data_IF_366226591749
#
_entry.id   IF_366226591749
#
_cell.length_a   1.000
_cell.length_b   1.000
_cell.length_c   1.000
_cell.angle_alpha   90.00
_cell.angle_beta   90.00
_cell.angle_gamma   90.00
#
_symmetry.space_group_name_H-M   'P 1'
#
loop_
_entity.id
_entity.type
_entity.pdbx_description
1 polymer ?
#
# COMPACT_ATOMS: atom_id res chain seq x y z
N UNK A 1 6.89 14.47 -3.73
CA UNK A 1 7.90 13.46 -2.48
C UNK A 1 7.11 11.93 -3.17
N UNK A 2 8.49 10.94 -3.22
CA UNK A 2 7.83 9.86 -2.86
C UNK A 2 8.66 8.91 -1.82
N UNK A 3 7.70 8.31 -0.99
CA UNK A 3 8.49 7.24 0.29
C UNK A 3 8.17 6.11 -0.25
N UNK A 4 8.95 4.82 0.07
CA UNK A 4 9.05 3.74 -0.34
C UNK A 4 9.37 3.32 1.06
N UNK A 5 8.46 2.62 1.00
CA UNK A 5 8.16 1.97 3.41
C UNK A 5 8.54 0.51 2.96
N UNK A 6 9.58 0.24 2.41
CA UNK A 6 10.24 -1.39 1.91
C UNK A 6 11.63 -1.53 2.27
N UNK A 7 12.06 -2.64 3.10
CA UNK A 7 13.11 -2.69 3.48
C UNK A 7 14.01 -2.91 2.15
N UNK A 8 13.69 -3.71 1.17
CA UNK A 8 13.83 -3.98 -0.11
C UNK A 8 13.18 -2.96 -1.42
N UNK A 9 13.60 -1.84 -1.65
CA UNK A 9 12.49 -0.98 -2.58
C UNK A 9 12.90 -1.90 -4.11
N UNK A 10 13.90 -2.70 -4.47
CA UNK A 10 14.19 -3.34 -5.70
C UNK A 10 12.76 -4.00 -6.24
N UNK A 11 12.04 -4.52 -4.68
CA UNK A 11 10.96 -5.84 -5.20
C UNK A 11 9.51 -5.30 -5.85
N UNK A 12 9.70 -3.82 -5.33
CA UNK A 12 8.70 -3.18 -6.18
C UNK A 12 9.12 -2.35 -7.47
N UNK A 13 10.10 -2.54 -7.67
CA UNK A 13 10.95 -1.53 -8.68
C UNK A 13 10.54 -1.88 -10.67
N UNK A 14 8.95 -2.58 -10.56
CA UNK A 14 8.53 -3.19 -11.71
C UNK A 14 7.06 -2.93 -12.01
N UNK A 15 6.20 -3.05 -13.07
CA UNK A 15 4.93 -2.79 -12.82
C UNK A 15 3.89 -3.89 -11.96
N UNK A 16 3.16 -3.66 -11.06
CA UNK A 16 2.69 -4.68 -10.05
C UNK A 16 1.54 -5.79 -10.73
N UNK A 17 1.28 -6.82 -10.64
CA UNK A 17 0.98 -7.67 -11.48
C UNK A 17 -0.53 -7.51 -11.29
N UNK A 18 -1.09 -7.10 -10.37
CA UNK A 18 -2.37 -6.58 -10.11
C UNK A 18 -2.66 -5.23 -9.49
N UNK A 19 -3.73 -4.78 -9.40
CA UNK A 19 -3.79 -3.38 -8.44
C UNK A 19 -5.72 -3.33 -8.25
N UNK A 20 -6.04 -2.82 -7.09
CA UNK A 20 -7.06 -2.42 -6.24
C UNK A 20 -7.28 -1.52 -5.75
N UNK A 21 -8.21 -0.46 -6.62
CA UNK A 21 -8.33 0.70 -6.07
C UNK A 21 -9.24 0.78 -4.51
N UNK A 22 -8.83 1.27 -3.79
CA UNK A 22 -9.64 1.00 -2.46
C UNK A 22 -10.77 2.66 -2.68
N UNK A 23 -10.03 3.57 -2.90
CA UNK A 23 -10.36 4.41 -2.87
C UNK A 23 -9.74 5.92 -3.63
N UNK A 24 -10.54 6.40 -5.16
CA UNK A 24 -10.01 7.38 -5.67
C UNK A 24 -11.08 8.36 -5.72
N UNK A 25 -10.66 9.75 -5.82
CA UNK A 25 -11.31 11.04 -6.02
C UNK A 25 -11.62 11.40 -4.87
N UNK A 26 -11.10 11.00 -3.29
CA UNK A 26 -11.30 11.45 -2.00
C UNK A 26 -11.09 12.90 -1.84
N UNK A 27 -12.11 13.67 -1.67
CA UNK A 27 -11.95 15.07 -0.70
C UNK A 27 -12.27 14.64 0.58
N UNK A 28 -11.77 13.38 1.46
CA UNK A 28 -11.43 13.44 2.97
C UNK A 28 -9.79 14.27 3.44
N UNK A 29 -9.74 14.56 4.37
CA UNK A 29 -8.74 15.52 4.92
C UNK A 29 -8.82 14.66 6.43
N UNK A 30 -7.54 14.34 6.65
CA UNK A 30 -7.17 14.46 7.78
C UNK A 30 -5.22 14.90 8.22
N UNK A 31 -5.56 14.95 8.92
CA UNK A 31 -5.01 15.83 10.30
C UNK A 31 -3.58 17.06 9.38
N UNK A 32 -4.37 17.35 7.97
CA UNK A 32 -4.08 18.39 7.04
C UNK A 32 -3.40 17.50 5.72
N UNK A 33 -3.85 17.06 5.65
CA UNK A 33 -3.57 15.96 4.40
C UNK A 33 -4.44 15.79 3.73
N UNK A 34 -4.82 16.04 2.46
CA UNK A 34 -5.64 15.65 1.32
C UNK A 34 -5.64 14.42 0.87
N UNK A 35 -6.36 13.05 1.08
CA UNK A 35 -6.12 12.16 0.62
C UNK A 35 -6.91 11.54 -0.70
N UNK A 36 -5.88 11.31 -1.76
CA UNK A 36 -6.61 11.63 -3.24
C UNK A 36 -7.03 9.96 -3.65
N UNK A 37 -5.87 9.26 -3.49
CA UNK A 37 -6.25 7.29 -3.86
C UNK A 37 -5.63 6.60 -3.05
N UNK A 38 -5.87 5.33 -2.70
CA UNK A 38 -5.45 4.33 -2.05
C UNK A 38 -5.65 3.22 -2.81
N UNK A 39 -4.34 2.81 -3.02
CA UNK A 39 -4.38 1.06 -3.69
C UNK A 39 -4.27 0.43 -3.00
N UNK A 40 -4.28 -0.93 -3.22
CA UNK A 40 -3.77 -2.65 -3.49
C UNK A 40 -2.82 -2.62 -4.39
N UNK A 41 -1.71 -3.27 -4.06
CA UNK A 41 -1.03 -3.61 -5.32
C UNK A 41 -0.41 -5.21 -5.27
N UNK A 42 -0.56 -5.73 -5.91
CA UNK A 42 0.04 -7.27 -5.99
C UNK A 42 1.13 -7.29 -6.53
N UNK A 43 2.05 -7.78 -6.19
CA UNK A 43 4.02 -8.39 -7.01
C UNK A 43 4.01 -9.70 -6.37
N UNK A 44 3.88 -11.12 -7.49
CA UNK A 44 3.80 -12.15 -7.31
C UNK A 44 5.62 -12.24 -7.62
N UNK A 45 6.60 -12.87 -6.20
CA UNK A 45 8.00 -12.76 -6.18
C UNK A 45 8.39 -13.64 -6.99
N UNK A 46 7.75 -15.24 -6.50
CA UNK A 46 8.42 -16.44 -7.06
C UNK A 46 7.03 -17.62 -6.95
N UNK A 47 7.13 -18.59 -7.40
CA UNK A 47 6.20 -20.04 -7.02
C UNK A 47 6.63 -20.83 -6.71
N UNK A 48 6.22 -21.25 -5.68
CA UNK A 48 6.71 -22.47 -5.03
C UNK A 48 5.83 -23.59 -5.17
N UNK A 49 5.87 -24.87 -4.99
CA UNK A 49 6.04 -26.16 -6.25
C UNK A 49 4.82 -26.39 -4.98
N UNK A 50 5.02 -26.41 -3.73
CA UNK A 50 3.97 -26.87 -2.75
C UNK A 50 2.49 -25.66 -1.65
N UNK A 51 3.51 -24.37 -2.08
CA UNK A 51 2.58 -23.60 -0.94
C UNK A 51 2.18 -22.47 -2.59
N UNK A 52 2.47 -22.52 -3.43
CA UNK A 52 1.84 -21.89 -4.66
C UNK A 52 2.62 -20.01 -4.64
N UNK A 53 2.24 -19.07 -4.80
CA UNK A 53 2.44 -18.07 -5.56
C UNK A 53 2.79 -17.31 -3.77
N UNK A 54 4.14 -16.38 -3.59
CA UNK A 54 4.26 -15.91 -2.66
C UNK A 54 4.09 -14.41 -3.22
N UNK A 55 3.15 -13.47 -2.69
CA UNK A 55 2.41 -12.92 -2.72
C UNK A 55 3.17 -11.56 -1.95
N UNK A 56 3.46 -10.24 -2.31
CA UNK A 56 4.08 -9.20 -2.02
C UNK A 56 3.08 -8.45 -2.37
N UNK A 57 1.96 -8.12 -0.86
CA UNK A 57 0.66 -6.72 -1.05
C UNK A 57 1.46 -5.69 -0.10
N UNK A 58 1.38 -4.57 -1.50
CA UNK A 58 1.64 -3.02 -0.68
C UNK A 58 0.14 -1.88 -0.77
N UNK A 59 0.51 -0.96 0.15
CA UNK A 59 -0.42 -0.19 -0.17
C UNK A 59 -0.02 1.05 -0.84
N UNK A 60 -0.14 1.57 -1.57
CA UNK A 60 0.01 2.91 -2.03
C UNK A 60 -1.09 3.73 -1.87
N UNK A 61 -0.93 5.17 -1.08
CA UNK A 61 -1.23 6.24 -0.88
C UNK A 61 -1.14 7.44 -1.22
N UNK A 62 -2.11 7.68 -2.02
CA UNK A 62 -1.65 8.91 -2.60
C UNK A 62 -2.00 10.76 -1.70
N UNK A 63 -1.49 11.75 -1.47
CA UNK A 63 -2.01 12.70 -1.01
C UNK A 63 -1.81 13.82 -1.56
N UNK A 64 -1.99 15.21 -1.21
CA UNK A 64 -1.74 16.46 -1.72
C UNK A 64 0.28 17.05 -1.36
N UNK A 65 0.66 16.12 -0.20
CA UNK A 65 1.70 16.61 -0.10
C UNK A 65 2.58 15.31 -0.10
N UNK A 66 2.72 13.91 -0.75
CA UNK A 66 3.09 13.22 -1.23
C UNK A 66 2.42 12.13 -1.40
N UNK A 67 3.43 10.79 -1.79
CA UNK A 67 3.18 9.15 -2.48
C UNK A 67 3.63 8.69 -1.34
N UNK A 68 3.06 7.44 -0.54
CA UNK A 68 3.83 6.50 -0.11
C UNK A 68 3.49 5.33 -0.38
N UNK A 69 4.25 4.03 -0.78
CA UNK A 69 3.82 2.82 -0.72
C UNK A 69 4.51 2.44 0.18
N UNK A 70 3.91 1.35 1.16
CA UNK A 70 4.68 0.46 2.07
C UNK A 70 3.92 -0.91 1.71
N UNK A 71 4.85 -1.63 2.65
CA UNK A 71 4.10 -3.17 2.24
C UNK A 71 2.86 -3.25 3.45
N UNK A 72 1.67 -3.86 3.00
CA UNK A 72 0.40 -4.16 3.43
C UNK A 72 0.58 -5.82 4.20
N UNK A 73 1.15 -6.82 3.01
CA UNK A 73 0.92 -8.37 3.58
C UNK A 73 1.92 -8.51 2.79
N UNK A 74 2.71 -9.82 3.33
CA UNK A 74 3.34 -10.63 2.06
C UNK A 74 3.62 -12.22 2.62
N UNK A 75 3.56 -13.00 1.76
CA UNK A 75 3.47 -14.61 2.45
C UNK A 75 2.83 -15.28 1.09
N UNK A 76 2.60 -16.71 1.22
CA UNK A 76 2.10 -17.80 0.45
C UNK A 76 0.54 -17.65 1.27
N UNK A 77 -0.21 -16.68 0.00
CA UNK A 77 -1.54 -16.03 0.32
C UNK A 77 -2.66 -16.77 -0.68
N UNK A 78 -2.26 -17.62 -1.86
CA UNK A 78 -2.97 -18.45 -2.54
C UNK A 78 -3.14 -17.52 -4.02
N UNK A 79 -3.97 -17.74 -4.75
CA UNK A 79 -4.29 -17.15 -6.33
C UNK A 79 -4.77 -15.86 -5.61
N UNK A 80 -6.14 -15.74 -5.10
CA UNK A 80 -6.63 -15.04 -4.43
C UNK A 80 -6.22 -13.92 -3.33
N UNK A 81 -4.95 -13.49 -3.34
CA UNK A 81 -4.52 -12.51 -2.37
C UNK A 81 -4.42 -11.34 -2.01
N UNK A 82 -5.14 -10.67 -3.45
CA UNK A 82 -5.39 -9.43 -2.89
C UNK A 82 -6.58 -8.93 -3.51
N UNK A 83 -7.92 -9.72 -3.41
CA UNK A 83 -8.75 -9.80 -3.10
C UNK A 83 -9.29 -9.95 -1.69
N UNK A 84 -8.58 -10.85 -0.97
CA UNK A 84 -9.13 -11.27 0.48
C UNK A 84 -8.02 -10.11 1.07
N UNK A 85 -6.92 -9.62 0.69
CA UNK A 85 -6.66 -8.38 1.51
C UNK A 85 -7.49 -7.28 1.23
N UNK A 86 -8.20 -6.90 -0.27
CA UNK A 86 -9.12 -6.48 -0.29
C UNK A 86 -9.99 -5.99 0.71
N UNK A 87 -11.08 -7.39 0.24
CA UNK A 87 -12.39 -7.08 1.74
C UNK A 87 -11.22 -6.97 3.03
N UNK A 88 -10.43 -7.59 3.13
CA UNK A 88 -10.27 -7.35 4.61
C UNK A 88 -10.04 -6.53 5.26
N UNK A 89 -9.14 -5.02 4.07
CA UNK A 89 -9.09 -3.68 4.89
C UNK A 89 -10.37 -3.00 4.67
N UNK A 90 -11.31 -3.01 3.45
CA UNK A 90 -12.48 -2.42 3.42
C UNK A 90 -13.64 -2.80 4.63
N UNK A 91 -13.36 -4.22 4.90
CA UNK A 91 -14.18 -4.24 6.34
C UNK A 91 -13.83 -4.26 7.42
N UNK A 92 -12.64 -3.91 7.76
CA UNK A 92 -12.05 -3.77 9.35
C UNK A 92 -11.61 -2.55 9.28
N UNK A 93 -11.62 -1.44 9.09
CA UNK A 93 -11.06 -0.27 9.39
C UNK A 93 -9.92 0.34 9.05
N UNK A 94 -9.10 -0.85 8.42
CA UNK A 94 -8.04 -1.10 7.48
C UNK A 94 -7.48 0.13 6.97
N UNK A 95 -8.03 0.92 6.10
CA UNK A 95 -8.20 1.73 5.11
C UNK A 95 -7.75 2.97 6.19
N UNK A 96 -8.57 3.51 7.52
CA UNK A 96 -7.94 4.45 8.42
C UNK A 96 -6.89 4.15 9.11
N UNK A 97 -6.27 2.71 9.34
CA UNK A 97 -5.00 2.50 9.77
C UNK A 97 -3.99 2.71 8.58
N UNK A 98 -4.71 2.38 7.44
CA UNK A 98 -3.59 2.94 6.43
C UNK A 98 -2.95 4.11 5.95
N UNK A 99 -4.19 5.19 6.28
CA UNK A 99 -4.32 6.60 6.43
C UNK A 99 -3.31 7.00 7.19
N UNK A 100 -3.57 6.44 8.49
CA UNK A 100 -2.57 7.31 9.84
C UNK A 100 -1.26 6.65 9.32
N UNK A 101 -0.96 5.69 9.51
CA UNK A 101 0.36 5.52 9.04
C UNK A 101 1.44 6.51 7.72
N UNK A 102 0.48 6.47 6.65
CA UNK A 102 1.02 7.11 6.22
C UNK A 102 1.34 8.54 6.17
N UNK A 103 0.56 9.40 6.82
CA UNK A 103 0.59 10.42 7.56
C UNK A 103 1.70 10.48 8.11
N UNK A 104 2.30 9.66 9.31
CA UNK A 104 3.03 9.66 10.04
C UNK A 104 4.31 9.33 9.79
N UNK A 105 4.57 8.71 8.30
CA UNK A 105 5.58 8.42 7.46
C UNK A 105 5.88 9.81 6.63
N UNK A 106 4.92 10.20 6.23
CA UNK A 106 4.87 11.86 5.91
C UNK A 106 5.66 12.88 6.38
N UNK A 107 4.93 13.21 7.20
CA UNK A 107 5.09 14.11 8.34
C UNK A 107 6.56 14.05 8.98
N UNK A 108 7.24 12.48 9.39
CA UNK A 108 8.40 12.47 9.79
C UNK A 108 9.61 12.85 8.62
N UNK A 109 9.24 12.45 7.11
CA UNK A 109 9.80 12.85 6.20
C UNK A 109 10.02 14.53 5.94
N UNK A 110 8.72 15.15 6.17
CA UNK A 110 8.50 16.76 5.96
C UNK A 110 9.61 17.34 6.70
N UNK A 111 9.37 16.78 8.02
CA UNK A 111 10.41 17.12 9.24
C UNK A 111 12.12 17.33 9.01
N UNK A 112 12.24 16.50 8.47
CA UNK A 112 13.70 15.96 7.95
C UNK A 112 14.07 16.77 7.08
N UNK A 113 13.52 17.51 6.26
CA UNK A 113 13.74 18.30 4.87
C UNK A 113 13.51 19.66 5.12
N UNK A 114 13.24 20.42 6.58
CA UNK A 114 13.38 21.80 6.67
C UNK A 114 14.25 22.02 7.56
#
# INVERSE_FOLDING_TARGET
MKIVDISNPERINRKPDKTTVLLSDGNFSEQGFLIKRIELKLYTEKLDEKLGPYSLITANIETDKGIIEMIYDEGFRGENALEKATEFVTNNLGISSLVLRSIISLKEELKKSN
#
